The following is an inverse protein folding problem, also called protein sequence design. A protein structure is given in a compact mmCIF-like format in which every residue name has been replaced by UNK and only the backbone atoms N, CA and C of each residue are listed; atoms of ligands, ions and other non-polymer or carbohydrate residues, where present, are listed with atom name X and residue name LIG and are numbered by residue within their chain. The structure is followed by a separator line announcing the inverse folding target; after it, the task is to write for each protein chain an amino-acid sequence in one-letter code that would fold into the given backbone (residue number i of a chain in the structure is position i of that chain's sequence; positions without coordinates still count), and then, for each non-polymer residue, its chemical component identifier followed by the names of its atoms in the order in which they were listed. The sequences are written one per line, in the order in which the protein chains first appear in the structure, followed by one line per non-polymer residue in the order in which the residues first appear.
data_IF_457437822024
#
_entry.id   IF_457437822024
#
_cell.length_a   1.000
_cell.length_b   1.000
_cell.length_c   1.000
_cell.angle_alpha   90.00
_cell.angle_beta   90.00
_cell.angle_gamma   90.00
#
_symmetry.space_group_name_H-M   'P 1'
#
loop_
_entity.id
_entity.type
_entity.pdbx_description
1 polymer ?
#
# COMPACT_ATOMS: atom_id res chain seq x y z
N UNK A 1 -36.19 9.71 12.59
CA UNK A 1 -35.61 10.80 12.14
C UNK A 1 -33.85 10.22 12.10
N UNK A 2 -33.68 10.14 11.10
CA UNK A 2 -33.22 11.08 9.74
C UNK A 2 -31.52 11.22 9.70
N UNK A 3 -31.01 10.30 8.77
CA UNK A 3 -29.37 10.34 8.69
C UNK A 3 -29.20 11.79 7.70
N UNK A 4 -28.11 12.33 8.14
CA UNK A 4 -27.57 13.39 7.39
C UNK A 4 -26.04 12.70 6.78
N UNK A 5 -26.02 12.84 5.66
CA UNK A 5 -24.64 12.84 4.96
C UNK A 5 -24.42 13.70 4.72
N UNK A 6 -23.09 13.63 4.86
CA UNK A 6 -21.71 15.26 4.46
C UNK A 6 -21.31 14.04 3.44
N UNK A 7 -21.38 14.75 2.22
CA UNK A 7 -20.64 14.48 0.81
C UNK A 7 -19.29 15.49 0.74
N UNK A 8 -18.20 14.38 0.61
CA UNK A 8 -16.64 15.36 0.15
C UNK A 8 -17.00 15.48 -0.81
N UNK A 9 -16.50 17.01 -1.29
CA UNK A 9 -16.35 17.64 -2.58
C UNK A 9 -15.05 17.25 -2.87
N UNK A 10 -14.39 16.86 -3.95
CA UNK A 10 -13.00 16.76 -4.18
C UNK A 10 -12.44 18.26 -4.74
N UNK A 11 -11.53 18.99 -4.67
CA UNK A 11 -10.76 19.82 -5.23
C UNK A 11 -9.52 19.67 -6.07
N UNK A 12 -9.62 19.62 -7.24
CA UNK A 12 -8.03 19.47 -8.02
C UNK A 12 -7.40 20.84 -8.05
N UNK A 13 -6.53 20.61 -7.91
CA UNK A 13 -5.44 21.58 -8.03
C UNK A 13 -4.43 21.22 -9.21
N UNK A 14 -4.80 21.95 -10.21
CA UNK A 14 -3.98 22.08 -11.75
C UNK A 14 -2.66 22.65 -11.14
N UNK A 15 -1.35 22.60 -11.33
CA UNK A 15 -0.30 23.51 -11.11
C UNK A 15 0.61 23.31 -13.07
N UNK A 16 -0.06 24.91 -13.45
CA UNK A 16 1.19 25.27 -14.60
C UNK A 16 1.78 26.51 -14.22
N UNK A 17 2.83 26.08 -14.83
CA UNK A 17 4.06 27.19 -14.50
C UNK A 17 4.07 28.26 -15.41
N UNK A 18 4.29 29.26 -14.81
CA UNK A 18 4.68 30.58 -15.31
C UNK A 18 6.06 30.76 -15.86
N UNK A 19 6.35 31.56 -16.69
CA UNK A 19 7.17 32.42 -17.35
C UNK A 19 6.91 33.52 -18.08
N UNK A 20 7.24 34.67 -17.52
CA UNK A 20 6.74 35.86 -18.32
C UNK A 20 7.08 36.43 -19.33
N UNK A 21 6.40 36.88 -20.15
CA UNK A 21 6.70 38.44 -21.11
C UNK A 21 7.45 38.66 -21.86
N UNK A 22 7.33 39.50 -22.97
CA UNK A 22 6.61 40.12 -23.24
C UNK A 22 6.12 41.15 -24.64
N UNK A 23 5.00 41.13 -25.03
CA UNK A 23 4.70 42.29 -26.31
C UNK A 23 4.70 42.45 -27.69
N UNK A 24 3.68 42.58 -28.26
CA UNK A 24 3.98 43.83 -29.72
C UNK A 24 3.02 42.91 -31.29
N UNK A 25 2.09 43.76 -31.67
CA UNK A 25 1.15 44.78 -31.89
C UNK A 25 0.82 45.32 -33.06
N UNK A 26 -0.07 45.64 -33.69
CA UNK A 26 -0.73 45.90 -34.99
C UNK A 26 -1.52 44.74 -35.67
N UNK A 27 -2.91 45.04 -35.85
CA UNK A 27 -3.55 45.74 -37.12
C UNK A 27 -3.96 44.64 -38.40
N UNK A 28 -4.70 45.50 -38.91
CA UNK A 28 -6.37 44.70 -39.29
C UNK A 28 -6.27 44.96 -40.88
N UNK A 29 -7.75 44.09 -40.91
CA UNK A 29 -8.24 44.40 -42.11
C UNK A 29 -9.20 43.41 -42.77
N UNK A 30 -10.87 43.70 -43.20
CA UNK A 30 -10.84 42.71 -44.44
C UNK A 30 -12.65 42.38 -44.22
N UNK A 31 -13.71 43.28 -44.13
CA UNK A 31 -15.02 43.07 -44.41
C UNK A 31 -15.21 42.76 -45.53
N UNK A 32 -16.59 42.66 -46.26
CA UNK A 32 -17.57 42.59 -47.52
C UNK A 32 -17.54 41.33 -48.17
N UNK A 33 -18.78 40.74 -48.87
CA UNK A 33 -20.34 41.52 -48.75
C UNK A 33 -21.24 40.12 -48.98
N UNK A 34 -22.29 39.46 -49.07
CA UNK A 34 -23.64 40.44 -48.95
C UNK A 34 -24.10 40.04 -50.44
N UNK A 35 -24.99 39.53 -49.98
CA UNK A 35 -26.16 38.99 -51.45
C UNK A 35 -25.97 38.61 -52.59
N UNK A 36 -26.92 37.43 -53.59
CA UNK A 36 -28.43 37.96 -53.12
C UNK A 36 -29.01 36.67 -53.78
N UNK A 37 -30.30 36.00 -53.72
CA UNK A 37 -31.61 35.67 -54.23
C UNK A 37 -31.85 34.87 -55.73
N UNK A 38 -32.14 33.94 -55.19
CA UNK A 38 -32.66 32.64 -56.52
C UNK A 38 -33.15 31.80 -56.32
N UNK A 39 -34.73 31.80 -56.28
CA UNK A 39 -35.99 30.54 -56.13
C UNK A 39 -36.19 30.06 -57.26
N UNK A 40 -36.59 28.47 -56.70
CA UNK A 40 -37.19 27.32 -57.28
C UNK A 40 -37.78 26.08 -57.10
N UNK A 41 -38.59 25.26 -56.45
CA UNK A 41 -39.09 24.56 -55.88
C UNK A 41 -38.34 23.08 -56.17
N UNK A 42 -38.51 22.23 -54.97
CA UNK A 42 -38.97 20.95 -54.70
C UNK A 42 -38.38 19.67 -55.82
N UNK A 43 -37.07 18.80 -55.57
CA UNK A 43 -37.43 17.49 -55.68
C UNK A 43 -36.89 16.80 -54.37
N UNK A 44 -37.45 15.82 -54.22
CA UNK A 44 -36.79 14.68 -52.75
C UNK A 44 -35.65 13.98 -53.20
N UNK A 45 -34.38 14.63 -52.78
CA UNK A 45 -33.11 13.72 -52.83
C UNK A 45 -33.35 12.95 -51.41
N UNK A 46 -33.62 11.41 -51.78
CA UNK A 46 -33.16 10.56 -50.48
C UNK A 46 -32.27 11.18 -49.55
N UNK A 47 -32.16 11.61 -48.80
CA UNK A 47 -31.41 11.55 -47.56
C UNK A 47 -30.51 10.20 -47.24
N UNK A 48 -29.39 9.88 -47.55
CA UNK A 48 -28.71 8.80 -46.70
C UNK A 48 -28.54 9.08 -45.22
N UNK A 49 -29.04 8.13 -44.50
CA UNK A 49 -28.96 8.35 -43.09
C UNK A 49 -28.03 7.77 -42.96
N UNK A 50 -26.53 8.54 -42.76
CA UNK A 50 -25.66 8.23 -41.85
C UNK A 50 -25.91 7.71 -40.64
N UNK A 51 -25.49 6.37 -40.27
CA UNK A 51 -25.24 5.91 -38.84
C UNK A 51 -24.53 6.88 -37.98
N UNK A 52 -24.62 7.62 -37.16
CA UNK A 52 -23.93 8.90 -36.28
C UNK A 52 -23.49 7.97 -35.07
N UNK A 53 -22.62 6.72 -35.33
CA UNK A 53 -21.76 6.05 -34.69
C UNK A 53 -21.36 7.18 -33.04
N UNK A 54 -21.86 7.22 -32.40
CA UNK A 54 -21.89 7.67 -30.80
C UNK A 54 -20.58 6.66 -30.60
N UNK A 55 -19.46 6.51 -30.53
CA UNK A 55 -18.41 6.08 -29.81
C UNK A 55 -18.23 6.54 -28.67
N UNK A 56 -19.33 6.33 -27.40
CA UNK A 56 -19.38 6.06 -26.37
C UNK A 56 -17.69 5.47 -25.97
N UNK A 57 -16.65 6.27 -25.41
CA UNK A 57 -15.37 6.27 -24.80
C UNK A 57 -15.98 5.80 -23.85
N UNK A 58 -16.15 4.35 -23.18
CA UNK A 58 -16.24 3.93 -22.08
C UNK A 58 -14.74 3.95 -21.21
N UNK A 59 -14.86 5.41 -20.47
CA UNK A 59 -14.03 5.85 -19.51
C UNK A 59 -14.01 4.03 -18.35
N UNK A 60 -13.26 2.85 -19.05
CA UNK A 60 -13.00 1.87 -17.98
C UNK A 60 -12.34 2.24 -17.22
N UNK A 61 -12.64 3.30 -15.95
CA UNK A 61 -12.27 3.61 -14.63
C UNK A 61 -11.79 1.80 -14.20
N UNK A 62 -10.57 1.53 -14.66
CA UNK A 62 -10.26 0.57 -13.90
C UNK A 62 -10.18 0.57 -12.40
N UNK A 63 -11.53 -0.08 -11.88
CA UNK A 63 -11.88 -0.04 -10.76
C UNK A 63 -10.38 -1.08 -9.90
N UNK A 64 -9.20 -0.43 -9.32
CA UNK A 64 -8.62 -1.19 -8.76
C UNK A 64 -9.09 -2.14 -7.53
N UNK A 65 -9.31 -3.71 -8.09
CA UNK A 65 -9.68 -4.52 -7.42
C UNK A 65 -9.62 -3.94 -6.00
N UNK A 66 -10.24 -3.54 -5.14
CA UNK A 66 -9.63 -3.50 -3.33
C UNK A 66 -8.96 -4.80 -2.92
N UNK A 67 -8.13 -4.87 -2.26
CA UNK A 67 -6.58 -5.69 -1.71
C UNK A 67 -7.94 -6.37 -0.82
N UNK A 68 -7.86 -7.85 -0.97
CA UNK A 68 -8.54 -8.66 0.36
C UNK A 68 -7.17 -9.72 0.69
N UNK A 69 -7.50 -10.15 1.85
CA UNK A 69 -6.63 -11.60 2.21
C UNK A 69 -7.14 -12.85 1.51
N UNK A 70 -8.21 -13.28 0.69
CA UNK A 70 -8.99 -14.17 0.24
C UNK A 70 -8.03 -14.56 -1.00
N UNK A 71 -7.54 -12.89 -1.65
CA UNK A 71 -6.89 -13.07 -2.48
C UNK A 71 -4.94 -12.98 -2.50
N UNK A 72 -4.63 -12.68 -1.14
CA UNK A 72 -3.48 -12.80 -0.90
C UNK A 72 -3.00 -14.01 -0.80
N UNK A 73 -4.12 -14.94 -0.21
CA UNK A 73 -3.89 -16.03 0.10
C UNK A 73 -4.08 -16.86 -1.12
N UNK A 74 -4.96 -16.56 -2.20
CA UNK A 74 -4.32 -17.07 -3.41
C UNK A 74 -3.20 -16.74 -3.80
N UNK A 75 -2.78 -15.71 -3.61
CA UNK A 75 -1.21 -15.48 -4.22
C UNK A 75 -0.27 -16.45 -3.49
N UNK A 76 -0.71 -16.61 -2.46
CA UNK A 76 0.10 -17.37 -1.41
C UNK A 76 0.33 -18.91 -2.05
N UNK A 77 -0.65 -19.61 -2.48
CA UNK A 77 -0.77 -20.65 -2.73
C UNK A 77 -0.53 -20.80 -4.05
N UNK A 78 -0.18 -19.76 -5.16
CA UNK A 78 -0.07 -19.26 -6.13
C UNK A 78 1.15 -19.98 -6.25
N UNK A 79 2.04 -18.89 -5.38
CA UNK A 79 3.32 -19.09 -5.29
C UNK A 79 4.20 -19.95 -4.87
N UNK A 80 3.59 -20.51 -3.77
CA UNK A 80 4.08 -22.07 -3.53
C UNK A 80 4.23 -22.93 -4.84
N UNK A 81 3.33 -23.07 -5.54
CA UNK A 81 3.53 -24.21 -6.61
C UNK A 81 4.37 -23.43 -7.77
N UNK A 82 4.77 -22.24 -7.54
CA UNK A 82 5.61 -21.46 -8.24
C UNK A 82 5.23 -20.83 -9.83
N UNK A 83 3.45 -20.80 -9.67
CA UNK A 83 2.62 -20.30 -10.78
C UNK A 83 2.63 -18.75 -10.28
N UNK A 84 2.88 -18.28 -9.45
CA UNK A 84 3.44 -16.61 -9.31
C UNK A 84 4.26 -15.94 -8.78
N UNK A 85 5.11 -14.92 -9.04
CA UNK A 85 6.20 -14.71 -8.51
C UNK A 85 5.87 -12.83 -8.08
N UNK A 86 4.78 -12.19 -8.58
CA UNK A 86 4.35 -11.04 -8.23
C UNK A 86 4.43 -10.46 -6.53
N UNK A 87 4.19 -9.36 -5.97
CA UNK A 87 3.74 -9.37 -4.75
C UNK A 87 2.65 -9.71 -4.10
N UNK A 88 2.83 -10.35 -3.08
CA UNK A 88 1.27 -10.85 -2.38
C UNK A 88 0.39 -9.61 -1.61
N UNK A 89 -0.20 -8.59 -2.95
CA UNK A 89 -1.14 -7.66 -2.60
C UNK A 89 -2.42 -7.53 -1.98
N UNK A 90 -2.88 -8.66 -2.35
CA UNK A 90 -4.34 -8.74 -2.01
C UNK A 90 -5.01 -8.61 -3.06
N UNK A 91 -4.15 -7.60 -4.37
CA UNK A 91 -5.07 -7.49 -5.94
C UNK A 91 -5.02 -8.52 -6.58
N UNK A 92 -6.69 -9.03 -7.32
CA UNK A 92 -6.49 -9.77 -8.48
C UNK A 92 -6.36 -9.49 -9.59
N UNK A 93 -5.10 -9.04 -9.64
CA UNK A 93 -4.87 -8.24 -11.20
C UNK A 93 -3.96 -9.48 -12.32
N UNK A 94 -3.52 -8.58 -13.16
CA UNK A 94 -3.24 -9.42 -14.36
C UNK A 94 -2.76 -10.60 -13.99
N UNK A 95 -1.44 -10.21 -13.77
CA UNK A 95 -0.35 -11.82 -13.27
C UNK A 95 -1.27 -12.36 -12.54
N UNK A 96 -1.98 -12.36 -11.23
CA UNK A 96 -2.90 -13.34 -10.61
C UNK A 96 -3.68 -13.96 -11.53
N UNK A 97 -4.15 -13.33 -12.03
CA UNK A 97 -5.35 -14.16 -13.24
C UNK A 97 -5.12 -15.20 -14.25
N UNK A 98 -3.71 -14.72 -14.43
CA UNK A 98 -2.74 -15.52 -15.68
C UNK A 98 -2.21 -16.80 -14.92
N UNK A 99 -1.45 -16.51 -13.67
CA UNK A 99 -1.52 -17.68 -12.75
C UNK A 99 -2.86 -18.33 -12.50
N UNK A 100 -3.83 -17.87 -12.10
CA UNK A 100 -4.61 -19.00 -11.64
C UNK A 100 -4.99 -19.64 -12.97
N UNK A 101 -5.27 -19.42 -14.45
CA UNK A 101 -5.87 -19.99 -15.44
C UNK A 101 -4.54 -21.25 -15.64
N UNK A 102 -3.32 -20.57 -15.38
CA UNK A 102 -1.77 -21.63 -15.38
C UNK A 102 -2.26 -23.09 -14.49
N UNK A 103 -3.09 -22.81 -13.14
CA UNK A 103 -3.34 -23.63 -12.06
C UNK A 103 -4.41 -24.52 -12.54
N UNK A 104 -5.29 -24.01 -13.35
CA UNK A 104 -6.50 -24.53 -13.58
C UNK A 104 -6.21 -25.32 -15.01
N UNK A 105 -5.46 -24.96 -15.82
CA UNK A 105 -4.89 -26.24 -17.04
C UNK A 105 -4.01 -27.10 -16.60
N UNK A 106 -3.11 -27.02 -15.49
CA UNK A 106 -2.42 -28.08 -15.14
C UNK A 106 -3.22 -29.15 -13.92
N UNK A 107 -4.01 -28.12 -13.65
CA UNK A 107 -4.91 -29.22 -12.77
C UNK A 107 -6.24 -30.35 -13.42
N UNK A 108 -6.36 -30.14 -14.84
CA UNK A 108 -7.29 -30.11 -15.64
C UNK A 108 -8.69 -29.83 -15.60
N UNK A 109 -9.19 -28.48 -15.28
CA UNK A 109 -10.39 -28.43 -14.88
C UNK A 109 -10.55 -27.13 -15.74
N UNK A 110 -12.18 -26.35 -15.75
CA UNK A 110 -12.29 -25.12 -16.56
C UNK A 110 -11.24 -23.99 -16.22
N UNK A 111 -11.22 -23.30 -17.46
CA UNK A 111 -10.07 -22.56 -17.30
C UNK A 111 -10.87 -21.16 -17.28
N UNK A 112 -11.34 -20.74 -16.34
CA UNK A 112 -11.79 -19.20 -16.26
C UNK A 112 -11.38 -18.27 -15.69
N UNK A 113 -10.60 -18.49 -15.12
CA UNK A 113 -9.01 -17.71 -14.66
C UNK A 113 -10.11 -17.14 -12.93
N UNK A 114 -11.27 -17.85 -12.63
CA UNK A 114 -11.83 -17.99 -11.41
C UNK A 114 -11.63 -18.78 -10.51
N UNK A 115 -10.75 -18.08 -8.76
CA UNK A 115 -10.41 -19.32 -8.31
C UNK A 115 -11.98 -19.85 -7.75
N UNK A 116 -12.54 -20.65 -8.29
CA UNK A 116 -14.00 -21.42 -7.64
C UNK A 116 -13.44 -22.52 -7.14
N UNK A 117 -14.30 -23.34 -6.14
CA UNK A 117 -14.07 -24.18 -5.88
C UNK A 117 -13.33 -25.67 -6.40
N UNK A 118 -12.80 -26.07 -7.45
CA UNK A 118 -12.10 -27.08 -8.24
C UNK A 118 -10.49 -26.52 -8.07
N UNK A 119 -10.79 -24.94 -8.13
CA UNK A 119 -9.72 -24.26 -8.64
C UNK A 119 -9.13 -24.42 -7.02
N UNK A 120 -9.44 -24.26 -6.02
CA UNK A 120 -9.21 -24.12 -4.72
C UNK A 120 -8.59 -25.53 -4.05
N UNK A 121 -9.83 -26.68 -4.28
CA UNK A 121 -9.00 -27.80 -4.16
C UNK A 121 -8.04 -28.10 -5.13
N UNK A 122 -7.22 -27.62 -6.10
CA UNK A 122 -6.25 -28.21 -7.16
C UNK A 122 -5.22 -27.37 -5.96
N UNK A 123 -5.22 -26.53 -5.38
CA UNK A 123 -3.99 -25.92 -4.32
C UNK A 123 -3.57 -26.77 -3.37
N UNK A 124 -4.70 -27.52 -3.44
CA UNK A 124 -4.28 -28.92 -2.18
C UNK A 124 -4.33 -28.59 -0.86
N UNK A 125 -3.59 -28.74 0.01
CA UNK A 125 -3.59 -28.34 1.89
C UNK A 125 -3.81 -26.68 1.83
N UNK A 126 -3.29 -25.95 0.69
CA UNK A 126 -3.98 -24.45 0.94
C UNK A 126 -5.41 -24.66 0.63
N UNK A 127 -5.50 -24.43 -0.37
CA UNK A 127 -7.52 -24.45 -0.07
C UNK A 127 -8.62 -24.78 0.06
N UNK A 128 -8.51 -25.50 1.62
CA UNK A 128 -9.53 -26.23 2.28
C UNK A 128 -10.26 -25.55 2.90
N UNK A 129 -9.82 -24.79 3.64
CA UNK A 129 -10.25 -23.61 4.98
C UNK A 129 -10.34 -22.41 4.63
N UNK A 130 -11.46 -21.50 4.32
CA UNK A 130 -12.14 -20.19 4.45
C UNK A 130 -11.11 -19.76 5.15
N UNK A 131 -11.21 -18.24 5.03
CA UNK A 131 -10.76 -16.93 6.63
C UNK A 131 -11.42 -16.87 7.05
N UNK A 132 -11.69 -17.24 8.49
CA UNK A 132 -12.39 -17.37 9.64
C UNK A 132 -12.97 -18.25 9.77
N UNK A 133 -13.01 -19.54 8.89
CA UNK A 133 -13.80 -20.52 9.15
C UNK A 133 -13.42 -21.68 10.10
N UNK A 134 -12.31 -21.57 10.90
CA UNK A 134 -11.84 -22.36 12.28
C UNK A 134 -11.31 -21.13 12.73
N UNK A 135 -10.24 -21.60 14.33
CA UNK A 135 -9.51 -21.48 15.11
C UNK A 135 -8.18 -21.08 14.53
N UNK A 136 -7.54 -20.67 14.47
CA UNK A 136 -6.04 -20.71 14.03
C UNK A 136 -5.04 -20.64 15.07
N UNK A 137 -4.13 -21.40 15.33
CA UNK A 137 -3.08 -21.85 16.42
C UNK A 137 -1.48 -22.35 15.74
N UNK A 138 -0.56 -22.11 16.65
CA UNK A 138 0.68 -23.07 16.06
C UNK A 138 0.24 -24.11 15.56
N UNK A 139 1.56 -24.05 14.15
CA UNK A 139 1.29 -25.49 14.05
C UNK A 139 0.64 -25.38 12.06
N UNK A 140 -0.79 -25.00 12.32
CA UNK A 140 -1.38 -24.77 11.15
C UNK A 140 -0.93 -24.27 10.19
N UNK A 141 -1.65 -24.76 8.95
CA UNK A 141 -0.75 -24.42 7.37
C UNK A 141 -2.25 -24.22 6.85
N UNK A 142 -2.05 -23.36 5.73
CA UNK A 142 -3.54 -23.41 5.10
C UNK A 142 -3.50 -21.85 4.37
N UNK A 143 -4.64 -22.02 3.33
CA UNK A 143 -4.61 -20.55 2.96
C UNK A 143 -5.40 -19.70 3.97
N UNK A 144 -6.50 -20.35 4.89
CA UNK A 144 -6.97 -19.20 6.10
C UNK A 144 -5.49 -18.70 6.77
N UNK A 145 -4.45 -19.30 7.05
CA UNK A 145 -3.10 -18.76 7.64
C UNK A 145 -2.35 -17.80 6.99
N UNK A 146 -2.39 -18.10 5.21
CA UNK A 146 -1.76 -17.12 4.59
C UNK A 146 -2.98 -15.66 4.63
N UNK A 147 -4.09 -15.80 4.43
CA UNK A 147 -5.23 -14.91 4.96
C UNK A 147 -4.47 -14.37 6.57
N UNK A 148 -4.30 -14.81 7.53
CA UNK A 148 -4.30 -14.18 8.61
C UNK A 148 -2.74 -13.66 8.82
N UNK A 149 -1.58 -14.24 8.16
CA UNK A 149 -0.22 -13.69 8.13
C UNK A 149 -0.64 -11.91 7.30
N UNK A 150 -1.40 -12.00 6.30
CA UNK A 150 -1.46 -10.61 5.37
C UNK A 150 -2.44 -9.99 5.92
N UNK A 151 -3.70 -10.22 7.07
CA UNK A 151 -4.21 -9.30 7.92
C UNK A 151 -3.60 -8.63 8.97
N UNK A 152 -2.35 -9.62 9.38
CA UNK A 152 -1.90 -9.10 10.27
C UNK A 152 -0.89 -8.41 10.18
N UNK A 153 -0.13 -8.32 8.87
CA UNK A 153 0.74 -7.52 8.25
C UNK A 153 -0.13 -5.80 7.66
N UNK A 154 -0.94 -5.83 7.13
CA UNK A 154 -2.14 -4.97 6.89
C UNK A 154 -2.34 -4.02 8.40
N UNK A 155 -2.60 -5.01 9.25
CA UNK A 155 -2.84 -4.32 10.92
C UNK A 155 -1.52 -3.82 11.56
N UNK A 156 0.16 -3.29 10.82
CA UNK A 156 0.73 -2.92 11.45
C UNK A 156 1.87 -4.08 12.14
N UNK A 157 1.65 -5.68 11.79
CA UNK A 157 1.83 -6.92 12.68
C UNK A 157 2.54 -7.11 11.35
N UNK A 158 3.68 -7.47 10.66
CA UNK A 158 4.32 -8.18 9.61
C UNK A 158 4.64 -9.35 10.71
N UNK A 159 4.68 -10.82 9.87
CA UNK A 159 5.11 -11.65 10.36
C UNK A 159 6.12 -12.69 9.91
N UNK A 160 6.79 -12.02 9.17
CA UNK A 160 8.05 -12.57 8.31
C UNK A 160 7.21 -13.05 6.66
N UNK A 161 7.66 -13.49 6.43
CA UNK A 161 7.39 -14.64 4.68
C UNK A 161 5.88 -14.71 5.01
N UNK A 162 5.05 -14.61 3.63
CA UNK A 162 3.85 -15.01 3.92
C UNK A 162 3.58 -16.25 3.02
N UNK A 163 3.56 -17.28 3.86
CA UNK A 163 3.87 -18.50 3.64
C UNK A 163 2.76 -19.48 3.67
N UNK A 164 1.94 -19.40 4.19
CA UNK A 164 1.05 -20.16 4.51
C UNK A 164 0.59 -20.62 5.80
N UNK A 165 1.48 -20.48 6.63
CA UNK A 165 2.58 -21.49 7.91
C UNK A 165 2.55 -20.58 9.21
N UNK A 166 1.77 -20.98 10.24
CA UNK A 166 1.84 -20.69 11.27
C UNK A 166 2.80 -20.82 12.35
N UNK A 167 3.69 -20.51 12.23
CA UNK A 167 5.01 -20.46 12.60
C UNK A 167 5.17 -19.68 14.17
N UNK A 168 6.24 -19.71 14.71
CA UNK A 168 6.83 -18.53 16.19
C UNK A 168 6.44 -17.36 15.61
N UNK A 169 7.00 -16.79 14.26
CA UNK A 169 7.24 -15.80 13.83
C UNK A 169 6.10 -14.76 14.08
N UNK A 170 4.57 -16.08 13.55
CA UNK A 170 2.95 -15.63 13.14
C UNK A 170 2.47 -16.04 14.34
N UNK A 171 3.00 -16.21 15.22
CA UNK A 171 2.21 -16.51 16.51
C UNK A 171 2.71 -15.36 17.34
N UNK A 172 3.87 -15.09 17.51
CA UNK A 172 4.66 -13.39 17.85
C UNK A 172 3.58 -12.38 17.31
N UNK A 173 3.27 -12.38 16.22
CA UNK A 173 2.62 -11.48 15.37
C UNK A 173 1.47 -11.49 15.98
N UNK A 174 0.50 -12.61 15.78
CA UNK A 174 -0.69 -12.64 16.27
C UNK A 174 -0.73 -12.11 17.42
N UNK A 175 0.02 -12.46 19.28
CA UNK A 175 0.10 -12.35 20.25
C UNK A 175 0.39 -10.42 20.13
N UNK A 176 1.43 -9.77 19.34
CA UNK A 176 1.35 -8.35 19.76
C UNK A 176 -0.46 -7.70 19.02
N UNK A 177 -0.78 -8.49 18.01
CA UNK A 177 -2.13 -7.89 17.22
C UNK A 177 -3.18 -7.93 18.27
N UNK A 178 -3.59 -9.45 19.49
CA UNK A 178 -3.84 -9.45 20.15
C UNK A 178 -3.62 -8.40 21.42
N UNK A 179 -2.72 -8.03 21.70
CA UNK A 179 -2.47 -7.09 22.83
C UNK A 179 -3.15 -5.67 22.19
N UNK A 180 -2.37 -5.29 20.84
CA UNK A 180 -3.28 -3.86 20.78
C UNK A 180 -4.43 -3.71 20.59
N UNK A 181 -5.59 -4.52 19.89
CA UNK A 181 -6.78 -4.66 19.91
C UNK A 181 -7.13 -4.84 21.19
N UNK A 182 -6.88 -5.07 22.12
CA UNK A 182 -7.22 -5.83 23.51
C UNK A 182 -7.97 -6.62 23.33
N UNK A 183 -7.93 -7.81 22.85
CA UNK A 183 -8.61 -9.18 23.03
C UNK A 183 -7.46 -9.84 23.83
N UNK A 184 -8.49 -11.24 23.97
CA UNK A 184 -7.56 -12.45 24.78
C UNK A 184 -6.01 -12.58 23.92
N UNK A 185 -5.06 -11.94 25.02
CA UNK A 185 -3.41 -12.93 24.17
C UNK A 185 -3.51 -14.14 24.34
N UNK A 186 -3.44 -15.06 23.62
CA UNK A 186 -3.43 -16.65 23.50
C UNK A 186 -2.94 -17.19 22.86
N UNK A 187 -2.56 -16.52 21.56
CA UNK A 187 -1.84 -16.65 20.56
C UNK A 187 -2.82 -18.04 19.85
N UNK A 188 -4.22 -17.83 19.84
CA UNK A 188 -4.97 -18.43 18.74
C UNK A 188 -6.38 -17.25 18.13
N UNK A 189 -6.00 -17.01 16.55
CA UNK A 189 -6.76 -16.17 16.21
C UNK A 189 -8.46 -17.01 16.02
N UNK A 190 -9.18 -16.99 16.90
CA UNK A 190 -10.67 -16.80 16.96
C UNK A 190 -11.75 -16.53 17.27
N UNK A 191 -12.75 -16.17 17.62
CA UNK A 191 -13.90 -15.32 17.22
C UNK A 191 -12.85 -13.61 17.24
N UNK A 192 -12.97 -13.80 18.65
CA UNK A 192 -12.39 -12.26 18.90
C UNK A 192 -11.77 -11.71 18.45
N UNK A 193 -10.43 -12.46 18.11
CA UNK A 193 -9.45 -11.80 16.68
C UNK A 193 -9.88 -11.52 15.39
N UNK A 194 -10.76 -12.62 15.08
CA UNK A 194 -11.22 -12.12 13.73
C UNK A 194 -12.09 -10.96 13.70
N UNK A 195 -12.83 -10.61 14.65
CA UNK A 195 -13.74 -9.63 14.80
C UNK A 195 -12.58 -8.38 14.74
N UNK A 196 -11.95 -8.01 15.82
CA UNK A 196 -10.90 -7.52 15.98
C UNK A 196 -10.60 -7.00 14.31
N UNK A 197 -9.72 -8.17 13.34
CA UNK A 197 -9.10 -7.58 11.95
C UNK A 197 -10.30 -7.12 11.37
N UNK A 198 -11.71 -7.75 11.33
CA UNK A 198 -12.58 -6.57 10.26
C UNK A 198 -12.16 -4.99 10.83
N UNK A 199 -11.65 -4.80 11.61
CA UNK A 199 -11.75 -3.28 12.17
C UNK A 199 -10.41 -2.57 11.27
N UNK A 200 -10.67 -1.25 10.75
CA UNK A 200 -9.46 -0.78 9.64
C UNK A 200 -8.37 -0.73 10.64
N UNK A 201 -7.23 -0.20 9.52
CA UNK A 201 -5.98 -0.56 10.12
C UNK A 201 -5.85 1.05 10.79
N UNK A 202 -5.22 0.34 11.97
CA UNK A 202 -4.50 2.28 12.20
C UNK A 202 -3.90 3.34 11.60
N UNK A 203 -4.14 4.52 11.75
CA UNK A 203 -3.53 5.74 11.07
C UNK A 203 -3.01 6.23 12.04
N UNK A 204 -1.83 6.96 11.64
CA UNK A 204 -1.39 7.98 12.47
C UNK A 204 -2.06 9.62 11.93
N UNK A 205 -1.75 10.10 13.41
CA UNK A 205 -2.74 11.43 13.63
C UNK A 205 -1.29 12.35 13.75
N UNK A 206 0.10 12.27 13.09
CA UNK A 206 1.13 12.87 13.65
C UNK A 206 1.14 13.28 12.00
N UNK A 207 1.56 15.16 12.11
CA UNK A 207 2.16 15.94 11.11
C UNK A 207 3.50 15.66 11.11
N UNK A 208 4.29 15.25 9.73
CA UNK A 208 5.49 15.15 9.88
C UNK A 208 6.28 15.77 8.72
N UNK A 209 7.76 16.16 8.98
CA UNK A 209 8.20 16.61 7.47
C UNK A 209 9.24 15.33 7.42
N UNK A 210 9.77 15.74 5.80
CA UNK A 210 10.92 14.47 5.73
C UNK A 210 11.93 14.61 6.24
N UNK A 211 12.40 13.88 6.88
CA UNK A 211 13.38 13.27 7.35
C UNK A 211 14.95 13.18 6.97
N UNK A 212 15.08 13.78 5.28
CA UNK A 212 16.18 13.65 4.17
C UNK A 212 15.61 14.28 3.41
N UNK A 213 16.64 15.43 2.63
CA UNK A 213 16.31 16.28 1.72
C UNK A 213 17.57 16.42 0.46
N UNK A 214 16.86 16.05 -0.81
CA UNK A 214 15.30 15.66 -0.94
C UNK A 214 15.29 14.39 -0.61
N UNK A 215 13.88 14.15 -0.67
CA UNK A 215 13.21 13.00 -0.26
C UNK A 215 12.74 12.19 -1.91
N UNK A 216 13.08 10.89 -1.72
CA UNK A 216 13.37 9.76 -3.47
C UNK A 216 12.67 8.93 -2.56
N UNK A 217 11.63 8.30 -2.22
CA UNK A 217 10.75 7.47 -1.59
C UNK A 217 11.17 6.15 -3.32
N UNK A 218 12.19 4.66 -2.38
CA UNK A 218 12.81 4.04 -3.52
C UNK A 218 11.78 2.78 -3.13
N UNK A 219 11.14 2.57 -2.10
CA UNK A 219 10.42 1.42 -1.83
C UNK A 219 9.45 1.86 -0.90
N UNK A 220 7.93 1.58 -1.13
CA UNK A 220 6.72 2.38 -0.53
C UNK A 220 6.65 1.12 0.94
N UNK A 221 5.47 1.45 1.40
CA UNK A 221 5.20 0.51 2.63
C UNK A 221 4.12 -0.45 1.80
N UNK A 222 4.39 -1.82 2.63
CA UNK A 222 3.20 -2.74 2.11
C UNK A 222 4.08 -3.60 1.71
N UNK A 223 3.29 -4.92 0.69
CA UNK A 223 3.76 -5.80 0.43
C UNK A 223 4.93 -5.72 -0.63
N UNK A 224 5.70 -6.71 -0.04
CA UNK A 224 7.18 -7.07 -0.92
C UNK A 224 7.66 -8.48 -1.58
N UNK A 225 7.45 -8.58 -2.61
CA UNK A 225 7.25 -9.89 -2.93
C UNK A 225 6.54 -10.65 -1.91
N UNK A 226 7.04 -11.86 -1.71
CA UNK A 226 6.34 -12.55 -0.03
C UNK A 226 6.34 -11.53 1.21
N UNK A 227 7.20 -10.84 1.18
CA UNK A 227 7.32 -9.86 2.58
C UNK A 227 6.23 -9.00 2.37
N UNK A 228 6.38 -8.25 3.68
CA UNK A 228 5.95 -6.86 3.65
C UNK A 228 6.64 -5.68 4.63
N UNK A 229 6.68 -5.09 3.57
CA UNK A 229 7.66 -3.43 4.20
C UNK A 229 7.11 -2.93 5.62
N UNK A 230 7.33 -2.65 6.50
CA UNK A 230 7.13 -1.66 7.44
C UNK A 230 7.34 -0.42 7.59
N UNK A 231 7.46 -0.19 6.64
CA UNK A 231 7.99 1.68 6.20
C UNK A 231 8.61 1.97 5.15
N UNK A 232 9.10 3.51 4.66
CA UNK A 232 9.89 3.63 3.40
C UNK A 232 10.97 3.21 3.91
N UNK A 233 11.54 3.20 2.42
CA UNK A 233 13.21 3.28 1.88
C UNK A 233 13.45 4.68 1.27
N UNK A 234 13.51 5.41 2.06
CA UNK A 234 14.05 6.63 1.36
C UNK A 234 15.85 6.62 0.65
N UNK A 235 15.93 6.38 -0.62
CA UNK A 235 17.25 6.72 -1.46
C UNK A 235 17.85 7.83 -1.31
N UNK A 236 19.12 7.87 -0.53
CA UNK A 236 20.10 8.59 -0.62
C UNK A 236 21.21 7.97 -0.71
N UNK A 237 22.56 8.69 -0.87
CA UNK A 237 24.13 8.64 -0.68
C UNK A 237 24.17 8.35 1.02
N UNK A 238 25.11 7.38 1.09
CA UNK A 238 25.98 7.13 2.60
C UNK A 238 26.26 8.36 2.94
N UNK A 239 26.22 8.85 4.27
CA UNK A 239 26.25 10.16 4.71
C UNK A 239 25.31 11.32 4.71
N UNK A 240 24.55 10.82 4.64
CA UNK A 240 23.58 12.03 3.93
C UNK A 240 22.82 12.50 5.59
N UNK A 241 22.62 13.96 5.81
CA UNK A 241 22.06 14.06 6.83
C UNK A 241 21.09 13.27 7.12
N UNK A 242 20.18 12.87 8.75
CA UNK A 242 19.05 12.80 8.64
C UNK A 242 18.52 13.40 9.60
N UNK A 243 17.19 13.68 9.91
CA UNK A 243 16.55 14.57 10.74
C UNK A 243 15.40 14.12 10.94
N UNK A 244 15.51 14.81 12.74
CA UNK A 244 14.00 14.47 13.26
C UNK A 244 12.97 14.56 12.40
N UNK A 245 11.45 14.11 11.99
CA UNK A 245 10.74 14.28 10.99
C UNK A 245 9.61 15.19 12.05
N UNK A 246 9.81 15.17 13.34
CA UNK A 246 9.16 16.16 14.60
C UNK A 246 9.50 16.09 15.34
N UNK A 247 9.15 17.04 16.66
CA UNK A 247 10.00 16.63 18.03
C UNK A 247 9.30 15.98 18.44
N UNK A 248 10.35 15.49 19.74
CA UNK A 248 9.64 14.26 20.76
C UNK A 248 10.98 13.54 21.65
N UNK A 249 10.77 12.48 21.98
CA UNK A 249 12.08 12.10 23.14
C UNK A 249 12.57 11.20 22.00
N UNK A 250 13.93 11.29 22.72
CA UNK A 250 14.68 9.66 21.66
C UNK A 250 14.43 8.44 22.78
N UNK A 251 13.92 7.46 22.70
CA UNK A 251 13.63 6.33 22.81
C UNK A 251 13.95 5.41 22.60
N UNK A 252 15.01 5.34 21.62
CA UNK A 252 16.10 4.24 21.58
C UNK A 252 17.02 4.93 20.69
N UNK A 253 18.58 4.89 20.85
CA UNK A 253 19.67 5.51 20.16
C UNK A 253 21.10 5.05 19.78
N UNK A 254 20.57 3.16 19.46
CA UNK A 254 21.49 1.95 19.20
C UNK A 254 21.55 0.94 17.86
N UNK A 255 22.06 0.27 18.28
CA UNK A 255 22.38 -1.13 17.44
C UNK A 255 20.96 -2.01 17.54
N UNK A 256 20.36 -2.38 17.13
CA UNK A 256 19.12 -2.62 16.38
C UNK A 256 19.15 -4.33 15.64
N UNK A 257 18.93 -5.33 16.40
CA UNK A 257 18.84 -6.39 15.80
C UNK A 257 17.38 -6.73 14.84
N UNK A 258 17.38 -7.80 14.56
CA UNK A 258 16.09 -7.96 13.37
C UNK A 258 15.73 -7.36 11.90
N UNK A 259 17.47 -6.71 11.93
CA UNK A 259 17.68 -6.13 10.36
C UNK A 259 17.48 -4.55 10.35
N UNK A 260 17.30 -3.85 11.64
CA UNK A 260 17.40 -2.78 11.28
C UNK A 260 18.74 -1.41 11.61
N UNK A 261 20.07 -2.26 11.96
CA UNK A 261 21.40 -2.32 12.32
C UNK A 261 21.33 -0.54 13.30
N UNK A 262 21.64 0.15 13.19
CA UNK A 262 21.76 1.38 13.72
C UNK A 262 20.82 2.04 13.66
N UNK A 263 19.69 2.34 14.41
CA UNK A 263 18.53 2.68 14.75
C UNK A 263 18.02 3.71 15.96
N UNK A 264 17.43 4.91 15.12
CA UNK A 264 17.30 5.85 16.26
C UNK A 264 15.27 6.20 16.19
N UNK A 265 14.41 6.08 17.37
CA UNK A 265 13.40 5.68 17.58
C UNK A 265 12.94 7.70 18.73
N UNK A 266 11.86 7.93 18.27
CA UNK A 266 11.74 8.98 18.73
C UNK A 266 10.26 8.66 18.78
N UNK A 267 9.88 9.02 20.55
CA UNK A 267 8.65 8.81 20.90
C UNK A 267 7.92 10.54 20.50
N UNK A 268 6.74 10.86 20.17
CA UNK A 268 6.31 11.66 19.88
C UNK A 268 4.79 12.01 21.02
N UNK A 269 4.42 11.00 21.86
CA UNK A 269 3.10 11.17 22.88
C UNK A 269 2.47 10.37 22.03
N UNK A 270 1.01 9.75 22.64
CA UNK A 270 -0.15 9.60 22.01
C UNK A 270 0.55 7.86 22.05
N UNK A 271 1.66 7.78 21.96
CA UNK A 271 1.78 6.04 21.67
C UNK A 271 2.31 6.10 19.93
N UNK A 272 2.73 7.07 19.18
CA UNK A 272 3.20 7.48 18.27
C UNK A 272 4.85 7.70 17.71
N UNK A 273 5.53 6.94 17.43
CA UNK A 273 6.82 7.07 17.06
C UNK A 273 7.29 7.06 15.69
N UNK A 274 8.23 7.35 15.41
CA UNK A 274 9.02 7.41 13.89
C UNK A 274 10.55 6.60 14.05
N UNK A 275 11.13 5.76 13.57
CA UNK A 275 11.82 4.80 13.09
C UNK A 275 12.80 5.11 12.49
N UNK A 276 14.27 5.21 12.31
CA UNK A 276 15.19 5.76 11.52
C UNK A 276 16.52 4.95 11.16
N UNK A 277 16.30 4.05 10.46
CA UNK A 277 16.97 2.78 10.49
C UNK A 277 17.83 2.57 9.55
N UNK A 278 18.88 1.78 9.46
CA UNK A 278 20.37 1.91 8.66
C UNK A 278 21.23 2.65 8.81
N UNK A 279 20.94 3.13 9.40
CA UNK A 279 21.80 4.43 10.10
C UNK A 279 23.28 4.09 9.51
N UNK A 280 24.52 4.81 9.10
CA UNK A 280 25.88 4.63 9.19
C UNK A 280 26.37 5.20 10.77
N UNK A 281 25.92 6.32 10.94
CA UNK A 281 26.35 6.60 12.87
C UNK A 281 24.98 7.50 13.50
N UNK A 282 24.91 7.44 14.70
CA UNK A 282 23.74 8.38 15.29
C UNK A 282 24.44 9.41 16.37
N UNK A 283 24.16 10.56 15.74
CA UNK A 283 24.50 11.74 16.30
C UNK A 283 23.62 12.13 17.43
N UNK A 284 22.58 11.41 18.10
CA UNK A 284 21.98 12.08 19.30
C UNK A 284 22.29 10.58 20.37
N UNK A 285 21.33 10.97 21.32
CA UNK A 285 21.50 9.94 22.88
C UNK A 285 20.16 9.80 23.04
N UNK A 286 19.64 8.25 23.47
CA UNK A 286 18.25 8.45 24.44
C UNK A 286 18.34 9.13 25.63
N UNK A 287 16.71 9.45 25.66
CA UNK A 287 16.33 10.06 26.67
C UNK A 287 16.72 11.85 26.26
N UNK A 288 17.43 11.92 25.36
CA UNK A 288 16.94 13.58 24.79
C UNK A 288 15.52 13.50 24.27
N UNK A 289 15.36 15.16 24.67
CA UNK A 289 14.06 15.83 23.79
C UNK A 289 14.43 16.43 22.24
N UNK A 290 14.03 16.30 20.91
CA UNK A 290 14.55 17.47 20.27
C UNK A 290 13.34 17.49 19.16
N UNK A 291 13.56 19.10 18.81
CA UNK A 291 12.57 19.61 18.11
C UNK A 291 13.05 19.27 16.67
N UNK A 292 11.73 19.31 16.09
CA UNK A 292 11.94 19.49 14.28
C UNK A 292 13.05 19.68 13.83
N UNK A 293 12.68 18.62 12.69
CA UNK A 293 14.39 19.28 11.88
C UNK A 293 15.48 19.29 12.38
N UNK A 294 16.16 18.81 13.45
CA UNK A 294 17.22 18.30 14.79
C UNK A 294 17.76 17.36 14.17
N UNK A 295 18.94 17.14 13.68
CA UNK A 295 20.06 16.48 12.99
C UNK A 295 19.60 15.27 14.31
N UNK A 296 19.60 13.60 13.30
CA UNK A 296 19.64 12.79 13.96
C UNK A 296 20.65 11.73 14.04
N UNK A 297 21.39 11.63 12.73
CA UNK A 297 22.68 10.95 12.29
C UNK A 297 23.12 10.91 10.90
N UNK A 298 23.19 10.16 10.48
CA UNK A 298 23.18 10.18 8.45
C UNK A 298 22.83 8.35 7.88
N UNK A 299 22.63 8.55 6.77
CA UNK A 299 22.36 7.28 5.79
C UNK A 299 22.97 6.62 6.03
N UNK A 300 22.83 5.26 6.07
CA UNK A 300 23.99 4.54 5.91
C UNK A 300 23.55 2.76 5.07
N UNK A 301 23.81 1.97 5.49
CA UNK A 301 23.85 0.85 4.61
C UNK A 301 23.62 -0.82 5.81
N UNK A 302 23.65 -0.45 7.19
CA UNK A 302 23.55 -1.33 8.22
C UNK A 302 22.22 -2.22 8.65
N UNK A 303 22.86 -3.33 9.10
CA UNK A 303 21.23 -4.15 9.46
C UNK A 303 21.82 -5.28 7.52
N UNK A 304 20.10 -5.30 7.61
CA UNK A 304 19.82 -5.88 6.36
C UNK A 304 19.45 -4.89 5.49
N UNK A 305 20.32 -3.99 5.09
CA UNK A 305 19.89 -3.29 3.81
C UNK A 305 20.88 -3.48 2.66
N UNK A 306 20.53 -3.47 1.19
CA UNK A 306 21.06 -3.70 0.47
C UNK A 306 22.17 -3.09 -0.77
N UNK A 307 21.65 -1.68 -0.08
CA UNK A 307 22.43 -0.53 -0.67
C UNK A 307 22.60 0.60 0.79
N UNK A 308 23.12 1.79 0.25
CA UNK A 308 22.76 3.18 0.93
C UNK A 308 21.25 3.83 0.68
N UNK A 309 20.41 3.58 1.94
CA UNK A 309 19.08 4.61 2.11
C UNK A 309 18.57 4.45 3.60
N UNK A 310 17.75 5.13 3.91
CA UNK A 310 17.05 5.25 5.27
C UNK A 310 15.88 4.54 4.76
N UNK A 311 15.50 3.45 6.14
CA UNK A 311 14.52 2.76 6.26
C UNK A 311 13.87 3.95 7.22
N UNK A 312 12.54 4.13 6.92
CA UNK A 312 11.73 5.30 7.30
C UNK A 312 10.36 4.28 7.99
N UNK A 313 10.15 3.98 9.32
CA UNK A 313 9.25 4.03 9.74
C UNK A 313 8.11 4.55 10.83
N UNK A 314 6.79 5.03 10.40
CA UNK A 314 5.39 5.26 11.86
C UNK A 314 4.94 4.21 12.51
N UNK A 315 5.04 4.31 13.72
CA UNK A 315 3.88 3.31 14.23
C UNK A 315 3.18 3.77 15.51
N UNK A 316 2.33 4.01 15.68
CA UNK A 316 1.04 3.62 16.19
C UNK A 316 0.74 2.76 17.56
N UNK A 317 1.08 3.07 18.52
CA UNK A 317 0.69 2.22 19.74
C UNK A 317 1.85 0.43 19.60
N UNK A 318 2.93 1.09 18.71
CA UNK A 318 3.68 -0.31 17.96
C UNK A 318 3.57 -1.24 16.96
N UNK A 319 2.27 -0.71 16.54
CA UNK A 319 1.85 -1.40 15.44
C UNK A 319 2.34 -0.36 13.49
N UNK A 320 2.99 -1.02 13.15
CA UNK A 320 3.55 -0.03 11.31
C UNK A 320 2.54 0.34 10.66
N UNK A 321 2.44 1.67 10.14
CA UNK A 321 1.85 2.40 9.67
C UNK A 321 2.48 3.28 8.17
N UNK A 322 1.45 3.28 7.08
CA UNK A 322 2.29 3.97 6.16
C UNK A 322 2.75 5.32 6.20
N UNK A 323 3.91 5.39 6.84
CA UNK A 323 4.72 7.10 6.75
C UNK A 323 4.15 7.84 5.73
N UNK A 324 3.64 7.76 4.37
CA UNK A 324 3.13 8.73 3.43
C UNK A 324 1.93 9.65 4.26
N UNK A 325 1.22 8.72 4.69
CA UNK A 325 -0.04 9.08 5.29
C UNK A 325 0.03 10.14 6.53
N UNK A 326 1.07 10.75 6.83
CA UNK A 326 1.55 11.72 7.73
C UNK A 326 3.12 12.52 7.27
N UNK A 327 3.30 12.03 6.03
CA UNK A 327 4.66 13.32 5.33
C UNK A 327 3.92 13.66 4.88
N UNK A 328 4.31 15.08 4.31
CA UNK A 328 3.97 16.43 3.76
C UNK A 328 3.90 16.07 2.01
#
# INVERSE_FOLDING_TARGET
MTRQAIMGTYVLYEHVFGVNCPLSGRGPGGANGATANGGGPMRPRRALVLPLVLAALAATGSAHAAATARVAALQVGLYSHGLYRGPIDGIAGPATRRAVRRLQLRARIAVDGVPGPQTRRALGRFGRHPFGSRPLRRGRIGWDVAALQFELAAHGFPSGALDGILGARTDAALRRFQKWSAVRVDGVAGRGTFAALAAPPPRPTLRLSWPIQPASVGSPFGPRGDRFHSGIDLVAPKGTPVYAARGGKVVWADWAEGGWGFLVVVDHGDGERTWYAHLSRIDVRKGVWLDVGVRIGAVGATGDATGPHLHFEVRVRGASVDPLLALP
#
